data_IF_634754666294
#
_entry.id   IF_634754666294
#
_cell.length_a   1.000
_cell.length_b   1.000
_cell.length_c   1.000
_cell.angle_alpha   90.00
_cell.angle_beta   90.00
_cell.angle_gamma   90.00
#
_symmetry.space_group_name_H-M   'P 1'
#
loop_
_entity.id
_entity.type
_entity.pdbx_description
1 polymer ?
#
# COMPACT_ATOMS: atom_id res chain seq x y z
N UNK A 1 -10.84 24.08 53.36
CA UNK A 1 -10.61 23.16 52.49
C UNK A 1 -11.65 23.02 51.30
N UNK A 2 -12.74 22.84 51.43
CA UNK A 2 -14.32 22.96 50.02
C UNK A 2 -13.56 24.44 49.49
N UNK A 3 -13.46 25.49 50.04
CA UNK A 3 -13.14 27.11 48.99
C UNK A 3 -11.84 26.57 48.25
N UNK A 4 -10.58 25.82 48.85
CA UNK A 4 -9.44 25.57 47.47
C UNK A 4 -9.76 24.54 46.74
N UNK A 5 -10.73 23.55 47.29
CA UNK A 5 -10.98 22.48 46.04
C UNK A 5 -11.83 23.18 44.89
N UNK A 6 -12.52 23.59 45.34
CA UNK A 6 -13.59 24.73 44.13
C UNK A 6 -12.72 25.41 43.63
N UNK A 7 -12.07 26.02 43.83
CA UNK A 7 -10.88 27.01 43.10
C UNK A 7 -9.61 26.09 42.46
N UNK A 8 -8.81 25.11 42.90
CA UNK A 8 -8.12 24.63 41.70
C UNK A 8 -9.27 23.94 40.77
N UNK A 9 -10.17 23.14 41.22
CA UNK A 9 -11.33 22.93 40.14
C UNK A 9 -11.79 23.65 39.08
N UNK A 10 -12.12 25.07 39.73
CA UNK A 10 -11.97 26.27 38.78
C UNK A 10 -11.13 26.29 38.01
N UNK A 11 -10.15 26.47 38.07
CA UNK A 11 -8.66 26.71 37.33
C UNK A 11 -8.63 25.76 36.41
N UNK A 12 -8.36 24.28 36.99
CA UNK A 12 -8.52 22.87 36.33
C UNK A 12 -9.36 23.28 35.06
N UNK A 13 -10.59 23.59 35.29
CA UNK A 13 -11.47 23.08 33.98
C UNK A 13 -11.43 24.65 33.34
N UNK A 14 -11.01 25.86 33.62
CA UNK A 14 -10.03 27.13 33.13
C UNK A 14 -9.34 26.15 31.96
N UNK A 15 -7.88 26.06 32.00
CA UNK A 15 -7.15 25.22 31.62
C UNK A 15 -7.21 24.48 30.60
N UNK A 16 -8.48 23.52 31.38
CA UNK A 16 -9.28 22.75 30.06
C UNK A 16 -9.31 22.98 29.17
N UNK A 17 -10.96 23.83 29.15
CA UNK A 17 -11.22 25.08 28.20
C UNK A 17 -10.45 25.80 27.38
N UNK A 18 -9.20 26.35 27.92
CA UNK A 18 -8.17 27.17 26.91
C UNK A 18 -7.23 26.06 26.43
N UNK A 19 -6.69 24.94 26.90
CA UNK A 19 -6.42 24.12 26.15
C UNK A 19 -7.47 23.26 24.77
N UNK A 20 -8.39 23.09 24.83
CA UNK A 20 -9.41 22.72 23.81
C UNK A 20 -9.65 24.32 22.50
N UNK A 21 -9.99 24.97 23.16
CA UNK A 21 -10.08 25.68 22.11
C UNK A 21 -8.61 25.91 21.38
N UNK A 22 -7.55 25.74 22.37
CA UNK A 22 -6.08 26.56 21.37
C UNK A 22 -5.98 25.31 20.86
N UNK A 23 -6.11 23.88 20.60
CA UNK A 23 -5.98 22.77 20.23
C UNK A 23 -7.16 22.59 19.13
N UNK A 24 -8.20 23.43 19.03
CA UNK A 24 -9.53 23.57 18.19
C UNK A 24 -8.69 24.64 17.33
N UNK A 25 -8.22 25.47 17.52
CA UNK A 25 -7.72 26.95 16.61
C UNK A 25 -6.59 26.25 15.81
N UNK A 26 -5.46 25.49 16.71
CA UNK A 26 -4.41 24.72 16.17
C UNK A 26 -5.51 23.94 15.00
N UNK A 27 -5.53 22.98 15.01
CA UNK A 27 -5.94 22.30 13.96
C UNK A 27 -6.60 22.37 13.07
N UNK A 28 -7.81 23.79 13.04
CA UNK A 28 -8.18 24.48 12.18
C UNK A 28 -7.13 25.33 11.25
N UNK A 29 -6.36 25.90 12.19
CA UNK A 29 -4.70 26.23 11.77
C UNK A 29 -3.95 25.37 10.53
N UNK A 30 -4.36 24.10 10.75
CA UNK A 30 -3.68 23.08 9.63
C UNK A 30 -4.60 22.95 8.13
N UNK A 31 -6.02 23.79 8.66
CA UNK A 31 -6.69 23.69 6.85
C UNK A 31 -6.87 22.46 5.99
N UNK A 32 -6.94 21.52 6.47
CA UNK A 32 -6.78 20.17 5.73
C UNK A 32 -8.27 19.98 5.73
N UNK A 33 -9.98 21.20 5.08
CA UNK A 33 -10.58 20.71 4.53
C UNK A 33 -10.40 21.28 3.29
N UNK A 34 -8.96 22.17 3.38
CA UNK A 34 -8.59 22.46 1.56
C UNK A 34 -7.49 21.63 1.19
N UNK A 35 -7.65 20.13 1.34
CA UNK A 35 -6.99 19.27 0.81
C UNK A 35 -7.83 18.61 -0.36
N UNK A 36 -7.47 18.32 -1.83
CA UNK A 36 -7.73 17.50 -2.49
C UNK A 36 -8.20 16.45 -1.91
N UNK A 37 -9.49 16.41 -2.28
CA UNK A 37 -10.40 15.16 -1.92
C UNK A 37 -10.40 14.49 -3.22
N UNK A 38 -10.40 12.92 -3.16
CA UNK A 38 -10.46 12.38 -4.56
C UNK A 38 -12.02 12.33 -4.81
N UNK A 39 -12.39 12.64 -6.02
CA UNK A 39 -13.57 12.69 -6.95
C UNK A 39 -14.14 11.50 -6.45
N UNK A 40 -15.54 11.52 -6.29
CA UNK A 40 -16.28 10.14 -5.77
C UNK A 40 -16.60 9.73 -7.22
N UNK A 41 -17.23 10.49 -8.43
CA UNK A 41 -17.60 10.40 -9.49
C UNK A 41 -16.61 10.23 -10.64
N UNK A 42 -14.97 9.98 -10.22
CA UNK A 42 -13.83 10.04 -10.77
C UNK A 42 -13.59 8.69 -12.01
N UNK A 43 -13.54 8.55 -13.09
CA UNK A 43 -13.86 7.77 -14.22
C UNK A 43 -12.50 7.55 -14.84
N UNK A 44 -12.01 6.60 -15.24
CA UNK A 44 -11.22 6.21 -16.74
C UNK A 44 -10.28 7.34 -16.88
N UNK A 45 -11.74 7.90 -17.60
CA UNK A 45 -11.38 9.66 -18.43
C UNK A 45 -10.83 11.18 -17.70
N UNK A 46 -10.81 10.90 -16.53
CA UNK A 46 -9.85 11.67 -15.85
C UNK A 46 -8.52 11.77 -15.54
N UNK A 47 -8.43 10.76 -15.67
CA UNK A 47 -6.91 9.82 -15.25
C UNK A 47 -6.29 10.21 -16.30
N UNK A 48 -5.65 11.53 -16.64
CA UNK A 48 -4.48 11.75 -17.89
C UNK A 48 -3.73 10.46 -18.12
N UNK A 49 -3.01 10.25 -17.09
CA UNK A 49 -2.20 9.00 -17.96
C UNK A 49 -2.75 7.44 -18.73
N UNK A 50 -4.05 7.48 -18.58
CA UNK A 50 -5.03 6.24 -18.90
C UNK A 50 -5.31 7.03 -20.11
N UNK A 51 -6.29 8.02 -20.00
CA UNK A 51 -6.83 8.76 -21.35
C UNK A 51 -6.00 8.83 -22.51
N UNK A 52 -4.67 9.50 -21.97
CA UNK A 52 -3.89 9.93 -23.05
C UNK A 52 -2.62 8.75 -23.30
N UNK A 53 -2.94 7.43 -22.64
CA UNK A 53 -2.27 6.39 -23.08
C UNK A 53 -2.20 5.71 -24.32
N UNK A 54 -1.14 5.00 -25.49
CA UNK A 54 -1.06 4.62 -26.42
C UNK A 54 -2.14 3.26 -26.30
N UNK A 55 -2.84 3.04 -27.46
CA UNK A 55 -3.66 2.45 -27.89
C UNK A 55 -2.53 0.00 -27.66
N UNK A 56 -1.47 0.77 -27.94
CA UNK A 56 -0.84 -0.85 -28.65
C UNK A 56 -0.97 -1.83 -27.18
N UNK A 57 -2.01 -2.48 -27.10
CA UNK A 57 -1.49 -3.95 -26.49
C UNK A 57 -0.45 -4.78 -26.31
N UNK A 58 -0.05 -4.81 -25.20
CA UNK A 58 1.56 -5.72 -25.08
C UNK A 58 1.15 -6.85 -24.54
N UNK A 59 0.31 -7.17 -23.96
CA UNK A 59 0.01 -8.54 -22.64
C UNK A 59 -1.54 -8.58 -21.85
N UNK A 60 -0.62 -9.75 -20.92
CA UNK A 60 -1.77 -9.58 -19.87
C UNK A 60 -0.99 -9.59 -17.93
N UNK A 61 -1.51 -9.36 -17.47
CA UNK A 61 -1.49 -9.18 -16.01
C UNK A 61 -2.44 -10.34 -14.80
N UNK A 62 -2.09 -10.72 -14.77
CA UNK A 62 -2.78 -11.92 -13.84
C UNK A 62 -2.87 -10.98 -12.16
N UNK A 63 -3.77 -10.53 -11.97
CA UNK A 63 -3.93 -9.65 -10.96
C UNK A 63 -4.75 -10.58 -9.45
N UNK A 64 -3.90 -11.02 -8.27
CA UNK A 64 -4.45 -11.74 -7.37
C UNK A 64 -5.00 -11.61 -5.75
N UNK A 65 -6.29 -11.66 -5.76
CA UNK A 65 -6.70 -10.96 -4.91
C UNK A 65 -7.25 -11.97 -3.67
N UNK A 66 -7.02 -12.19 -2.18
CA UNK A 66 -7.51 -12.76 -1.06
C UNK A 66 -9.08 -12.90 -1.33
N UNK A 67 -9.34 -13.88 -0.71
CA UNK A 67 -10.71 -14.18 -0.77
C UNK A 67 -10.98 -14.82 1.05
N UNK A 68 -10.17 -14.30 1.75
CA UNK A 68 -10.01 -14.29 3.05
C UNK A 68 -11.07 -13.54 3.32
N UNK A 69 -12.85 -13.52 3.87
CA UNK A 69 -12.73 -12.06 4.55
C UNK A 69 -12.67 -11.92 6.22
N UNK A 70 -12.72 -12.74 7.18
CA UNK A 70 -12.33 -12.13 8.40
C UNK A 70 -11.30 -13.24 9.00
N UNK A 71 -10.73 -12.72 9.91
CA UNK A 71 -9.90 -13.37 10.88
C UNK A 71 -9.92 -13.40 12.05
N UNK A 72 -9.40 -14.16 12.94
CA UNK A 72 -9.32 -13.52 14.36
C UNK A 72 -10.63 -13.51 15.32
N UNK A 73 -11.06 -15.51 15.21
CA UNK A 73 -12.39 -15.60 15.37
C UNK A 73 -13.31 -14.74 14.98
N UNK A 74 -13.26 -13.74 13.80
CA UNK A 74 -13.86 -13.48 12.95
C UNK A 74 -14.49 -12.07 13.53
N UNK A 75 -13.18 -11.59 14.39
CA UNK A 75 -13.34 -10.14 14.77
C UNK A 75 -12.93 -9.21 14.38
N UNK A 76 -11.93 -9.89 13.24
CA UNK A 76 -10.42 -8.50 12.31
C UNK A 76 -11.29 -9.14 10.72
N UNK A 77 -12.00 -7.80 10.25
CA UNK A 77 -12.18 -7.80 8.57
C UNK A 77 -10.57 -8.48 7.83
N UNK A 78 -10.33 -9.42 7.27
CA UNK A 78 -9.30 -9.63 6.24
C UNK A 78 -9.42 -8.78 4.71
N UNK A 79 -9.76 -9.17 3.63
CA UNK A 79 -9.93 -8.67 2.47
C UNK A 79 -8.72 -8.45 2.09
N UNK A 80 -8.58 -8.26 0.68
CA UNK A 80 -7.77 -7.60 -0.15
C UNK A 80 -7.98 -6.30 -0.09
N UNK A 81 -6.31 -5.36 -0.01
CA UNK A 81 -6.24 -3.65 0.03
C UNK A 81 -6.57 -3.11 -1.02
N UNK A 82 -7.98 -2.65 -1.16
CA UNK A 82 -8.52 -1.83 -2.39
C UNK A 82 -7.32 -0.81 -3.46
N UNK A 83 -6.63 -0.47 -2.69
CA UNK A 83 -5.83 1.09 -2.89
C UNK A 83 -4.31 0.40 -3.71
N UNK A 84 -4.36 -1.00 -3.13
CA UNK A 84 -2.86 -1.87 -3.99
C UNK A 84 -3.59 -2.59 -5.66
N UNK A 85 -4.81 -2.97 -5.17
CA UNK A 85 -5.44 -3.05 -6.79
C UNK A 85 -5.61 -1.77 -7.87
N UNK A 86 -6.32 -1.45 -7.11
CA UNK A 86 -6.80 0.08 -7.83
C UNK A 86 -5.95 0.90 -8.72
N UNK A 87 -4.69 1.37 -7.99
CA UNK A 87 -3.74 2.23 -8.38
C UNK A 87 -2.74 1.04 -9.62
N UNK A 88 -2.39 -0.19 -8.96
CA UNK A 88 -1.87 -0.83 -9.86
C UNK A 88 -2.88 -0.74 -11.11
N UNK A 89 -3.97 -1.39 -11.33
CA UNK A 89 -4.41 -1.67 -12.32
C UNK A 89 -4.58 -0.63 -13.63
N UNK A 90 -4.35 0.55 -12.95
CA UNK A 90 -4.35 1.56 -13.95
C UNK A 90 -3.12 1.94 -14.22
N UNK A 91 -2.13 1.93 -13.60
CA UNK A 91 -0.71 1.40 -14.11
C UNK A 91 -0.44 1.00 -15.54
N UNK A 92 -1.04 -0.67 -15.11
CA UNK A 92 -0.94 -1.71 -15.98
C UNK A 92 -1.60 -1.71 -17.27
N UNK A 93 -3.09 -0.83 -16.92
CA UNK A 93 -3.87 -0.49 -18.55
C UNK A 93 -3.20 0.65 -19.31
N UNK A 94 -2.56 1.96 -18.17
CA UNK A 94 -2.12 2.84 -19.19
C UNK A 94 -0.76 2.42 -19.90
N UNK A 95 -0.39 1.35 -19.41
CA UNK A 95 0.86 0.71 -19.96
C UNK A 95 0.47 -0.29 -21.28
N UNK A 96 -1.06 -0.62 -21.90
CA UNK A 96 -1.50 -1.13 -22.59
C UNK A 96 -1.17 -2.95 -21.84
N UNK A 97 -1.21 -3.14 -20.86
CA UNK A 97 -1.98 -4.71 -20.41
C UNK A 97 -3.25 -4.85 -20.19
N UNK A 98 -3.65 -5.80 -20.32
CA UNK A 98 -4.64 -6.30 -19.60
C UNK A 98 -4.90 -6.93 -18.90
N UNK A 99 -5.55 -6.15 -17.42
CA UNK A 99 -5.46 -6.92 -15.85
C UNK A 99 -6.78 -7.61 -15.56
N UNK A 100 -6.32 -9.09 -15.57
CA UNK A 100 -7.49 -10.48 -15.51
C UNK A 100 -7.51 -10.03 -13.56
N UNK A 101 -9.10 -10.09 -13.37
CA UNK A 101 -8.75 -10.44 -11.56
C UNK A 101 -8.98 -11.96 -11.46
N UNK A 102 -8.11 -12.36 -10.36
CA UNK A 102 -8.36 -13.88 -9.89
C UNK A 102 -8.62 -13.75 -8.22
N UNK A 103 -8.83 -14.79 -7.43
CA UNK A 103 -9.18 -15.18 -6.12
C UNK A 103 -8.79 -16.56 -5.69
N UNK A 104 -8.32 -17.03 -4.61
CA UNK A 104 -8.45 -18.55 -4.62
C UNK A 104 -9.76 -19.47 -4.45
N UNK A 105 -10.67 -18.56 -4.06
CA UNK A 105 -12.25 -19.10 -4.13
C UNK A 105 -12.75 -18.85 -5.98
N UNK A 106 -12.38 -17.76 -6.27
CA UNK A 106 -13.09 -17.36 -7.37
C UNK A 106 -14.59 -16.75 -6.74
N UNK A 107 -15.56 -15.80 -7.86
CA UNK A 107 -16.45 -14.99 -7.06
C UNK A 107 -15.95 -13.75 -6.70
N UNK A 108 -16.89 -13.06 -5.92
CA UNK A 108 -16.62 -11.49 -5.10
C UNK A 108 -15.96 -11.67 -4.53
N UNK A 109 -14.19 -11.18 -4.37
CA UNK A 109 -13.51 -11.43 -3.44
C UNK A 109 -13.77 -10.14 -1.94
N UNK A 110 -13.61 -10.40 -0.66
CA UNK A 110 -13.73 -9.61 0.00
C UNK A 110 -12.71 -8.13 -0.11
N UNK A 111 -13.37 -6.84 0.13
CA UNK A 111 -12.69 -5.66 0.15
C UNK A 111 -12.58 -5.10 1.72
N UNK A 112 -11.41 -4.30 2.06
CA UNK A 112 -10.89 -3.65 2.76
C UNK A 112 -10.71 -2.08 1.99
N UNK A 113 -11.15 -1.35 3.08
CA UNK A 113 -11.23 0.28 2.17
C UNK A 113 -10.20 1.20 3.42
N UNK A 114 -9.71 1.72 2.84
CA UNK A 114 -9.09 2.20 3.86
C UNK A 114 -9.53 3.72 3.14
N UNK A 115 -9.73 4.70 4.37
CA UNK A 115 -9.64 6.49 4.50
C UNK A 115 -8.99 7.19 3.55
N UNK A 116 -8.98 8.33 2.67
CA UNK A 116 -8.04 9.14 1.85
C UNK A 116 -7.65 8.36 0.04
N UNK A 117 -8.93 8.00 0.06
CA UNK A 117 -9.48 7.20 -1.61
C UNK A 117 -8.66 8.58 -2.58
N UNK A 118 -8.29 8.28 -3.56
CA UNK A 118 -7.61 9.09 -5.17
C UNK A 118 -8.46 8.93 -6.42
N UNK A 119 -8.44 9.74 -6.81
CA UNK A 119 -8.96 9.54 -8.73
C UNK A 119 -9.36 8.09 -8.81
N UNK A 120 -8.05 8.03 -8.40
CA UNK A 120 -7.79 6.36 -9.26
C UNK A 120 -8.66 5.22 -8.71
N UNK A 121 -8.86 5.63 -7.60
CA UNK A 121 -9.35 4.52 -6.80
C UNK A 121 -10.91 4.83 -7.24
N UNK A 122 -11.60 5.55 -6.81
CA UNK A 122 -12.84 6.06 -7.08
C UNK A 122 -13.10 5.75 -8.74
N UNK A 123 -12.00 6.15 -9.41
CA UNK A 123 -12.40 5.31 -10.71
C UNK A 123 -12.68 3.93 -11.07
N UNK A 124 -11.58 3.24 -10.36
CA UNK A 124 -11.75 1.78 -10.05
C UNK A 124 -12.82 1.14 -9.77
N UNK A 125 -12.94 2.00 -8.81
CA UNK A 125 -14.69 1.26 -8.29
C UNK A 125 -16.31 1.63 -9.27
N UNK A 126 -15.74 2.51 -9.89
CA UNK A 126 -16.75 3.19 -10.64
C UNK A 126 -17.03 2.66 -12.31
N UNK A 127 -15.70 1.92 -12.46
CA UNK A 127 -15.54 1.44 -13.98
C UNK A 127 -16.45 0.02 -13.96
N UNK A 128 -17.44 -0.37 -15.09
CA UNK A 128 -18.09 -1.35 -15.14
C UNK A 128 -17.36 -2.35 -15.61
N UNK A 129 -16.46 -2.44 -16.23
CA UNK A 129 -15.45 -3.75 -16.93
C UNK A 129 -14.79 -4.25 -15.48
N UNK A 130 -14.27 -3.55 -14.52
CA UNK A 130 -13.81 -3.89 -13.19
C UNK A 130 -14.89 -4.34 -12.30
N UNK A 131 -16.27 -3.85 -12.26
CA UNK A 131 -17.11 -4.60 -11.10
C UNK A 131 -17.44 -5.71 -11.93
N UNK A 132 -17.29 -6.06 -13.24
CA UNK A 132 -17.90 -7.38 -14.05
C UNK A 132 -16.85 -8.31 -13.42
N UNK A 133 -15.45 -8.02 -13.61
CA UNK A 133 -14.40 -9.38 -12.98
C UNK A 133 -14.45 -9.01 -11.41
N UNK A 134 -14.26 -8.34 -10.65
CA UNK A 134 -14.94 -8.08 -9.80
C UNK A 134 -15.82 -8.83 -8.74
N UNK A 135 -17.01 -8.78 -10.06
CA UNK A 135 -18.27 -9.95 -9.13
C UNK A 135 -17.96 -11.44 -9.36
N UNK A 136 -17.32 -11.46 -10.42
CA UNK A 136 -16.69 -12.58 -10.79
C UNK A 136 -15.32 -13.27 -10.79
N UNK A 137 -14.33 -13.25 -10.19
CA UNK A 137 -13.09 -13.47 -10.18
C UNK A 137 -12.65 -15.01 -10.39
N UNK A 138 -11.67 -15.09 -11.77
CA UNK A 138 -11.29 -16.33 -11.64
C UNK A 138 -10.78 -17.24 -10.40
N UNK A 139 -11.32 -18.56 -10.21
CA UNK A 139 -11.01 -19.25 -9.13
C UNK A 139 -9.66 -19.65 -9.73
N UNK A 140 -8.60 -19.28 -8.79
CA UNK A 140 -7.01 -20.15 -8.99
C UNK A 140 -6.84 -21.17 -10.01
N UNK A 141 -7.84 -22.29 -9.38
CA UNK A 141 -7.80 -24.06 -10.16
C UNK A 141 -8.24 -23.56 -11.62
N UNK A 142 -8.52 -22.35 -12.17
CA UNK A 142 -9.14 -22.55 -13.53
C UNK A 142 -8.21 -21.02 -14.34
N UNK A 143 -7.03 -20.76 -13.62
CA UNK A 143 -6.28 -19.95 -14.19
C UNK A 143 -5.28 -20.41 -15.32
N UNK A 144 -5.34 -20.64 -16.32
CA UNK A 144 -4.10 -20.86 -17.36
C UNK A 144 -3.03 -19.96 -17.91
N UNK A 145 -1.92 -20.19 -16.71
CA UNK A 145 -0.98 -19.32 -16.52
C UNK A 145 0.06 -18.77 -17.83
N UNK A 146 -0.19 -20.10 -18.88
CA UNK A 146 0.22 -19.15 -20.13
C UNK A 146 0.09 -18.41 -20.89
N UNK A 147 -1.53 -17.59 -20.30
CA UNK A 147 -2.11 -16.36 -20.69
C UNK A 147 -1.40 -15.30 -20.29
N UNK A 148 -0.44 -15.57 -19.15
CA UNK A 148 0.10 -13.85 -18.55
C UNK A 148 1.14 -13.70 -18.49
N UNK A 149 1.64 -12.84 -18.87
CA UNK A 149 3.28 -12.08 -19.34
C UNK A 149 3.75 -11.46 -17.58
N UNK A 150 2.79 -11.46 -16.63
CA UNK A 150 3.05 -11.28 -15.08
C UNK A 150 1.89 -11.97 -14.50
N UNK A 151 2.45 -12.02 -12.95
CA UNK A 151 1.71 -12.08 -12.08
C UNK A 151 1.72 -11.13 -10.87
N UNK A 152 0.67 -10.41 -10.46
CA UNK A 152 0.57 -9.59 -9.63
C UNK A 152 -0.44 -10.19 -8.11
N UNK A 153 0.59 -10.25 -6.93
CA UNK A 153 -0.24 -10.16 -5.56
C UNK A 153 -0.59 -8.92 -5.01
N UNK A 154 -1.63 -8.87 -4.81
CA UNK A 154 -2.09 -7.92 -4.13
C UNK A 154 -2.20 -8.16 -2.89
N UNK A 155 -1.85 -7.31 -1.90
CA UNK A 155 -1.96 -7.32 0.18
C UNK A 155 -3.60 -7.27 0.25
N UNK A 156 -3.33 -6.68 1.13
CA UNK A 156 -4.48 -6.85 2.26
C UNK A 156 -4.14 -7.90 3.46
N UNK A 157 -4.68 -7.72 4.75
CA UNK A 157 -4.79 -8.93 5.68
C UNK A 157 -5.17 -10.33 5.87
N UNK A 158 -6.19 -10.24 4.43
CA UNK A 158 -6.31 -11.62 4.28
C UNK A 158 -5.62 -12.19 3.45
N UNK A 159 -4.43 -11.97 2.40
CA UNK A 159 -3.60 -12.88 1.88
C UNK A 159 -2.76 -13.58 2.94
N UNK A 160 -2.87 -13.20 4.03
CA UNK A 160 -1.84 -13.75 5.34
C UNK A 160 -2.24 -15.49 5.39
N UNK A 161 -3.77 -15.95 5.50
CA UNK A 161 -4.61 -16.68 5.66
C UNK A 161 -4.70 -17.92 3.97
N UNK A 162 -4.83 -17.09 3.26
CA UNK A 162 -5.07 -18.27 1.72
C UNK A 162 -4.26 -18.05 0.84
N UNK A 163 -3.05 -17.30 1.03
CA UNK A 163 -2.29 -16.94 -0.18
C UNK A 163 -0.99 -18.03 0.05
N UNK A 164 -0.44 -18.73 1.50
CA UNK A 164 0.48 -19.37 1.78
C UNK A 164 0.43 -20.72 1.54
N UNK A 165 1.07 -21.76 0.92
CA UNK A 165 1.01 -23.16 0.45
C UNK A 165 0.07 -23.27 0.14
N UNK A 166 -0.81 -22.52 -0.86
CA UNK A 166 -2.17 -22.22 -1.63
C UNK A 166 -1.28 -23.00 -3.03
N UNK A 167 -1.40 -24.49 -3.47
CA UNK A 167 -0.94 -25.98 -4.71
C UNK A 167 -1.32 -24.40 -6.32
N UNK A 168 -2.71 -23.78 -6.04
CA UNK A 168 -3.01 -23.11 -7.82
C UNK A 168 -1.94 -21.80 -7.38
N UNK A 169 -1.27 -21.10 -6.36
CA UNK A 169 -0.16 -19.92 -6.26
C UNK A 169 1.18 -20.85 -7.16
N UNK A 170 1.14 -21.42 -6.08
CA UNK A 170 2.86 -22.37 -6.11
C UNK A 170 2.79 -22.66 -8.16
N UNK A 171 1.43 -22.90 -8.86
CA UNK A 171 1.32 -23.62 -9.88
C UNK A 171 1.81 -22.52 -10.96
N UNK A 172 0.76 -21.39 -10.60
CA UNK A 172 0.78 -20.10 -11.44
C UNK A 172 2.67 -19.18 -11.49
N UNK A 173 2.91 -19.09 -9.88
CA UNK A 173 4.22 -18.77 -9.99
C UNK A 173 5.72 -19.62 -10.43
N UNK A 174 5.61 -20.88 -10.53
CA UNK A 174 6.41 -21.71 -10.94
C UNK A 174 6.74 -21.73 -13.12
N UNK A 175 5.23 -21.45 -13.08
CA UNK A 175 4.77 -21.11 -14.81
C UNK A 175 5.66 -20.15 -15.26
N UNK A 176 4.88 -18.81 -14.50
CA UNK A 176 5.52 -17.37 -14.66
C UNK A 176 7.11 -17.11 -14.96
N UNK A 177 7.12 -17.37 -13.49
CA UNK A 177 9.00 -17.25 -13.10
C UNK A 177 10.31 -17.54 -13.91
N UNK A 178 10.35 -18.59 -15.06
CA UNK A 178 10.78 -18.07 -15.85
C UNK A 178 10.97 -17.47 -17.43
N UNK A 179 9.87 -16.96 -17.16
CA UNK A 179 9.59 -16.10 -18.48
C UNK A 179 8.91 -14.67 -18.83
N UNK A 180 8.66 -14.29 -16.69
CA UNK A 180 7.34 -13.17 -16.97
C UNK A 180 7.95 -12.58 -15.05
N UNK A 181 7.14 -11.71 -14.97
CA UNK A 181 7.73 -10.71 -13.75
C UNK A 181 6.52 -11.49 -12.76
N UNK A 182 6.99 -11.14 -11.39
CA UNK A 182 6.14 -11.62 -10.72
C UNK A 182 6.48 -10.02 -9.31
N UNK A 183 5.48 -9.48 -9.36
CA UNK A 183 4.97 -8.29 -8.33
C UNK A 183 4.30 -8.73 -7.22
N UNK A 184 4.44 -8.40 -5.76
CA UNK A 184 3.69 -8.25 -5.00
C UNK A 184 3.81 -7.11 -3.88
N UNK A 185 2.33 -6.76 -2.57
CA UNK A 185 2.71 -5.80 -2.36
C UNK A 185 2.11 -5.97 -0.98
N UNK A 186 3.00 -4.95 0.13
CA UNK A 186 2.08 -5.67 1.33
C UNK A 186 2.47 -6.88 2.33
N UNK A 187 0.95 -7.13 2.14
CA UNK A 187 0.88 -8.57 2.75
C UNK A 187 0.68 -9.26 1.20
N UNK A 188 0.95 -9.04 0.18
CA UNK A 188 1.25 -10.18 -0.99
C UNK A 188 2.09 -10.76 -1.19
N UNK A 189 3.41 -10.59 -0.61
CA UNK A 189 4.61 -11.69 -1.14
C UNK A 189 4.33 -12.44 0.03
N UNK A 190 3.05 -13.14 0.81
CA UNK A 190 2.68 -14.32 2.01
C UNK A 190 2.81 -15.15 0.49
N UNK A 191 2.04 -14.94 -0.43
CA UNK A 191 1.87 -15.78 -2.15
C UNK A 191 3.38 -16.04 -2.28
N UNK A 192 4.45 -16.16 -1.97
CA UNK A 192 5.77 -16.14 -2.52
C UNK A 192 6.37 -17.32 -1.69
N UNK A 193 5.79 -17.39 0.01
CA UNK A 193 6.44 -18.37 1.02
C UNK A 193 6.40 -19.80 0.36
N UNK A 194 7.22 -20.75 0.76
CA UNK A 194 7.06 -22.13 0.43
C UNK A 194 7.47 -23.07 -1.20
N UNK A 195 7.63 -21.82 -2.16
CA UNK A 195 7.51 -21.77 -3.81
C UNK A 195 8.62 -22.85 -3.89
N UNK A 196 9.07 -23.75 -4.53
CA UNK A 196 9.90 -24.56 -5.30
C UNK A 196 10.04 -24.45 -6.70
N UNK A 197 11.20 -23.86 -7.10
CA UNK A 197 11.07 -23.70 -8.68
C UNK A 197 10.87 -25.26 -9.51
N UNK A 198 11.07 -24.91 -10.81
CA UNK A 198 11.47 -26.49 -11.81
C UNK A 198 12.57 -26.86 -11.38
N UNK A 199 13.71 -25.94 -10.91
CA UNK A 199 14.84 -26.68 -10.83
C UNK A 199 15.15 -27.07 -9.51
N UNK A 200 14.23 -27.03 -8.56
CA UNK A 200 14.67 -27.92 -7.47
C UNK A 200 14.99 -26.51 -6.37
N UNK A 201 15.11 -25.62 -6.75
CA UNK A 201 15.86 -24.50 -6.09
C UNK A 201 14.12 -24.10 -5.29
N UNK A 202 14.26 -23.15 -3.69
CA UNK A 202 13.54 -22.26 -3.24
C UNK A 202 13.59 -20.87 -3.92
N UNK A 203 12.19 -20.52 -4.24
CA UNK A 203 11.43 -19.28 -5.00
C UNK A 203 12.96 -18.01 -4.88
N UNK A 204 12.69 -17.95 -3.44
CA UNK A 204 13.05 -16.63 -2.53
C UNK A 204 14.52 -17.00 -2.13
N UNK A 205 15.26 -18.51 -2.52
CA UNK A 205 16.34 -18.66 -2.19
C UNK A 205 17.61 -17.49 -2.70
N UNK A 206 18.49 -16.32 -1.99
CA UNK A 206 19.29 -15.94 -2.51
C UNK A 206 18.63 -14.00 -3.31
N UNK A 207 17.12 -14.11 -3.22
CA UNK A 207 16.92 -13.04 -3.43
C UNK A 207 16.33 -11.87 -2.20
N UNK A 208 16.23 -10.66 -2.63
CA UNK A 208 15.94 -9.61 -1.47
C UNK A 208 14.46 -9.22 -2.25
N UNK A 209 13.95 -9.67 -1.01
CA UNK A 209 12.37 -8.81 -0.27
C UNK A 209 12.38 -8.06 0.39
N UNK A 210 10.66 -7.13 0.26
CA UNK A 210 10.09 -6.60 1.23
C UNK A 210 8.77 -7.19 1.13
N UNK A 211 8.26 -6.46 1.70
CA UNK A 211 6.67 -6.80 2.34
C UNK A 211 6.28 -5.70 3.51
N UNK A 212 5.13 -6.12 4.32
CA UNK A 212 4.35 -5.18 5.29
C UNK A 212 5.57 -5.86 6.35
N UNK A 213 5.71 -4.81 7.50
CA UNK A 213 7.23 -5.01 8.62
C UNK A 213 6.61 -5.57 9.35
N UNK A 214 7.28 -6.02 10.25
CA UNK A 214 6.84 -6.25 11.73
C UNK A 214 6.76 -5.24 12.32
N UNK A 215 7.14 -4.20 12.29
CA UNK A 215 7.18 -2.77 13.23
C UNK A 215 5.78 -2.19 12.99
N UNK A 216 5.55 -2.56 11.23
CA UNK A 216 4.23 -1.68 10.94
C UNK A 216 2.75 -2.46 11.34
N UNK A 217 3.18 -3.80 11.34
CA UNK A 217 1.84 -4.68 11.86
C UNK A 217 2.02 -4.84 13.26
N UNK A 218 3.04 -4.25 14.08
CA UNK A 218 2.80 -4.19 15.38
C UNK A 218 2.39 -3.11 15.86
N UNK A 219 2.22 -1.94 15.22
CA UNK A 219 1.91 -0.60 15.44
C UNK A 219 0.09 -0.66 15.32
N UNK A 220 0.26 -1.51 14.01
CA UNK A 220 -1.96 -1.78 13.98
C UNK A 220 -2.28 -2.34 14.73
N UNK A 221 -1.81 -3.41 14.94
CA UNK A 221 -2.29 -4.48 16.04
C UNK A 221 -0.98 -5.27 16.74
N UNK A 222 -1.19 -4.21 18.21
CA UNK A 222 -0.31 -4.60 19.30
C UNK A 222 0.06 -6.32 19.36
N UNK A 223 -1.20 -7.01 19.53
CA UNK A 223 -1.49 -8.43 19.00
C UNK A 223 -0.62 -9.28 18.25
N UNK A 224 -0.38 -8.96 17.10
CA UNK A 224 -0.61 -9.11 16.02
C UNK A 224 0.13 -10.93 15.69
N UNK A 225 1.31 -11.19 16.70
CA UNK A 225 1.87 -12.47 16.96
C UNK A 225 0.75 -13.40 17.22
N UNK A 226 -0.01 -12.43 18.15
CA UNK A 226 -1.04 -14.13 18.46
C UNK A 226 -2.52 -14.13 17.62
N UNK A 227 -2.64 -13.36 16.56
CA UNK A 227 -3.51 -13.41 15.85
C UNK A 227 -3.31 -14.00 13.86
N UNK A 228 -2.22 -13.33 13.67
CA UNK A 228 -1.75 -13.76 12.70
C UNK A 228 -0.93 -15.77 12.68
N UNK A 229 -1.50 -16.36 11.77
CA UNK A 229 -0.17 -18.02 11.53
C UNK A 229 0.70 -17.46 11.91
N UNK A 230 1.22 -16.22 11.32
CA UNK A 230 2.96 -16.05 11.38
C UNK A 230 3.13 -14.88 11.02
N UNK A 231 4.28 -14.16 11.57
CA UNK A 231 4.79 -12.64 10.74
C UNK A 231 5.22 -12.94 9.65
N UNK A 232 5.03 -11.96 8.69
CA UNK A 232 5.43 -11.98 7.33
C UNK A 232 6.54 -11.61 7.23
N UNK A 233 7.45 -10.77 7.86
CA UNK A 233 8.94 -10.25 7.29
C UNK A 233 9.79 -11.54 8.29
N UNK A 234 9.26 -11.91 9.22
CA UNK A 234 10.03 -13.01 10.14
C UNK A 234 10.15 -14.39 8.92
N UNK A 235 8.58 -14.63 8.54
CA UNK A 235 8.92 -15.53 7.47
C UNK A 235 9.86 -15.93 5.89
N UNK A 236 9.81 -14.20 5.39
CA UNK A 236 10.55 -13.58 4.04
C UNK A 236 12.00 -13.99 4.84
N UNK A 237 12.04 -13.00 5.79
CA UNK A 237 13.78 -12.78 6.01
C UNK A 237 14.15 -14.49 6.50
N UNK A 238 13.31 -15.83 6.78
CA UNK A 238 14.13 -16.61 6.99
C UNK A 238 13.88 -17.67 5.57
N UNK A 239 13.76 -17.27 4.68
CA UNK A 239 13.51 -17.80 2.99
C UNK A 239 14.20 -17.21 2.09
N UNK A 240 14.22 -16.19 2.11
CA UNK A 240 14.59 -15.01 1.00
C UNK A 240 16.62 -14.28 1.60
N UNK A 241 16.89 -14.18 0.68
CA UNK A 241 18.74 -13.52 0.74
C UNK A 241 18.40 -12.81 1.50
N UNK A 242 17.25 -11.83 1.73
CA UNK A 242 17.70 -10.57 1.96
C UNK A 242 16.48 -10.01 2.22
N UNK A 243 15.71 -9.85 3.59
CA UNK A 243 14.53 -8.78 3.99
C UNK A 243 15.17 -7.36 3.88
N UNK A 244 14.84 -6.31 2.91
CA UNK A 244 14.85 -5.16 2.92
C UNK A 244 13.49 -4.23 3.46
N UNK A 245 14.06 -3.71 4.71
CA UNK A 245 13.11 -2.69 5.43
C UNK A 245 12.93 -1.52 5.22
N UNK A 246 12.38 -1.24 4.62
CA UNK A 246 12.20 0.67 4.70
C UNK A 246 11.50 1.34 5.47
N UNK A 247 11.67 3.01 5.92
CA UNK A 247 11.28 3.68 6.76
C UNK A 247 9.36 2.99 6.99
N UNK A 248 9.05 2.94 7.65
CA UNK A 248 7.62 2.43 8.07
C UNK A 248 6.46 3.61 7.41
N UNK A 249 5.56 3.32 6.86
CA UNK A 249 4.03 4.28 5.64
C UNK A 249 5.05 4.78 5.05
N UNK A 250 6.22 4.50 4.27
CA UNK A 250 6.73 5.25 3.01
C UNK A 250 7.21 4.05 1.96
N UNK A 251 6.81 4.52 0.82
CA UNK A 251 6.96 3.85 -0.43
C UNK A 251 8.74 3.24 -0.19
N UNK A 252 8.66 1.82 -0.35
CA UNK A 252 10.15 1.27 -0.25
C UNK A 252 9.99 0.10 -1.33
N UNK A 253 10.28 -0.31 -2.34
CA UNK A 253 10.08 -1.01 -3.43
C UNK A 253 11.51 -1.82 -4.00
N UNK A 254 11.89 -3.42 -3.92
CA UNK A 254 12.78 -3.90 -4.02
C UNK A 254 12.49 -4.74 -5.30
N UNK A 255 13.28 -4.88 -6.71
CA UNK A 255 13.25 -5.35 -7.88
C UNK A 255 14.93 -6.34 -7.71
N UNK A 256 14.13 -7.46 -7.90
CA UNK A 256 15.57 -8.64 -8.02
C UNK A 256 14.97 -9.39 -9.23
N UNK A 257 15.56 -8.79 -10.32
CA UNK A 257 15.64 -9.33 -11.67
C UNK A 257 13.82 -9.09 -11.88
N UNK A 258 13.56 -10.55 -12.25
CA UNK A 258 12.01 -10.23 -12.67
C UNK A 258 10.91 -10.64 -11.31
N UNK A 259 11.80 -10.27 -10.19
CA UNK A 259 10.82 -10.68 -8.94
C UNK A 259 10.79 -8.83 -8.39
N UNK A 260 10.03 -8.29 -8.07
CA UNK A 260 9.15 -7.05 -7.75
C UNK A 260 8.17 -6.57 -6.61
N UNK A 261 9.20 -6.43 -5.10
CA UNK A 261 8.00 -6.60 -3.74
C UNK A 261 7.86 -5.42 -3.43
N UNK A 262 6.79 -4.93 -2.82
CA UNK A 262 6.85 -3.63 -2.32
C UNK A 262 6.40 -3.32 -0.79
N UNK A 263 6.60 -2.77 -0.05
CA UNK A 263 6.25 -2.87 1.42
C UNK A 263 5.50 -2.75 2.08
N UNK A 264 4.32 -1.51 1.59
CA UNK A 264 3.07 -1.50 2.13
C UNK A 264 2.22 -0.75 1.20
N UNK A 265 1.04 -0.42 1.09
CA UNK A 265 0.21 0.79 -0.07
C UNK A 265 1.10 1.83 -0.58
N UNK A 266 1.58 2.49 0.12
CA UNK A 266 2.44 3.49 -0.30
C UNK A 266 2.87 3.23 -1.81
N UNK A 267 3.78 1.94 -1.34
CA UNK A 267 4.72 0.83 -2.49
C UNK A 267 3.87 0.58 -3.64
N UNK A 268 2.58 0.89 -3.96
CA UNK A 268 1.91 -0.01 -4.56
C UNK A 268 1.99 0.80 -6.37
N UNK A 269 2.20 1.64 -6.27
CA UNK A 269 2.47 3.12 -7.99
C UNK A 269 3.93 2.18 -8.16
N UNK A 270 4.69 2.85 -7.51
CA UNK A 270 6.09 2.14 -7.25
C UNK A 270 7.18 0.65 -7.59
N UNK A 271 5.91 -0.38 -7.42
CA UNK A 271 5.73 -1.76 -7.51
C UNK A 271 5.34 -1.88 -9.14
N UNK A 272 3.96 -1.30 -9.03
CA UNK A 272 3.43 -1.66 -10.31
C UNK A 272 4.20 -0.74 -11.96
N UNK A 273 4.53 0.16 -11.48
CA UNK A 273 5.42 0.82 -12.52
C UNK A 273 7.19 0.11 -12.94
N UNK A 274 7.42 -0.37 -11.61
CA UNK A 274 8.60 -1.48 -11.53
C UNK A 274 8.44 -2.58 -12.17
N UNK A 275 7.58 -3.12 -12.46
CA UNK A 275 6.50 -3.98 -13.17
C UNK A 275 6.58 -4.25 -14.65
N UNK A 276 6.13 -2.74 -14.85
CA UNK A 276 6.18 -2.42 -16.39
C UNK A 276 7.86 -2.46 -16.91
N UNK A 277 8.77 -2.07 -15.80
CA UNK A 277 9.91 -1.68 -16.57
C UNK A 277 10.89 -3.26 -16.58
N UNK A 278 10.11 -4.40 -15.72
CA UNK A 278 10.78 -5.71 -15.57
C UNK A 278 10.27 -6.28 -17.02
N UNK A 279 9.18 -5.88 -17.22
CA UNK A 279 8.49 -6.38 -18.89
C UNK A 279 9.78 -5.82 -19.73
N UNK A 280 9.84 -4.99 -19.82
CA UNK A 280 11.20 -4.24 -20.87
C UNK A 280 10.70 -3.29 -21.26
N UNK A 281 9.94 -2.70 -20.74
CA UNK A 281 9.07 -0.99 -21.05
C UNK A 281 9.05 -0.24 -20.08
N UNK A 282 9.86 1.10 -20.57
CA UNK A 282 9.71 2.27 -19.78
C UNK A 282 7.96 2.54 -19.70
N UNK A 283 7.46 2.43 -18.02
CA UNK A 283 6.11 3.56 -17.49
C UNK A 283 5.84 4.33 -17.96
N UNK A 284 4.16 4.55 -18.95
CA UNK A 284 3.78 5.61 -19.03
C UNK A 284 3.85 6.60 -17.89
N UNK A 285 4.57 7.97 -18.30
CA UNK A 285 4.48 8.90 -17.30
C UNK A 285 3.39 9.23 -16.40
N UNK A 286 3.36 9.47 -15.24
CA UNK A 286 1.94 10.21 -14.30
C UNK A 286 2.59 11.33 -13.67
N UNK A 287 1.78 12.43 -13.22
CA UNK A 287 1.57 13.11 -12.24
C UNK A 287 1.54 12.44 -10.96
N UNK A 288 2.51 12.91 -10.37
CA UNK A 288 2.79 11.98 -8.73
C UNK A 288 1.91 12.71 -7.63
N UNK A 289 1.02 11.49 -6.95
CA UNK A 289 -0.11 11.84 -6.46
C UNK A 289 0.22 12.95 -4.95
N UNK A 290 -0.60 13.38 -4.18
CA UNK A 290 -0.32 13.92 -3.17
C UNK A 290 0.77 13.37 -1.53
N UNK A 291 0.07 12.20 -1.92
CA UNK A 291 0.46 11.62 -1.17
C UNK A 291 1.81 10.68 -1.17
N UNK A 292 2.22 10.61 -2.80
CA UNK A 292 3.47 9.97 -2.96
C UNK A 292 4.29 10.99 -3.22
N UNK A 293 4.22 12.54 -3.17
CA UNK A 293 4.71 13.97 -2.87
C UNK A 293 5.12 13.57 -1.68
N UNK A 294 4.24 13.39 -0.46
CA UNK A 294 4.55 13.36 0.87
C UNK A 294 5.48 12.90 1.24
N UNK A 295 5.21 11.19 0.69
CA UNK A 295 5.99 9.91 1.06
C UNK A 295 7.36 10.46 0.85
N UNK A 296 7.93 11.10 -0.78
CA UNK A 296 9.06 11.99 -0.98
C UNK A 296 9.56 13.04 -0.12
N UNK A 297 8.74 13.68 0.29
CA UNK A 297 9.18 14.39 1.62
C UNK A 297 9.28 14.12 2.81
N UNK A 298 8.69 13.04 3.33
CA UNK A 298 9.50 12.45 4.53
C UNK A 298 10.49 11.87 4.23
N UNK A 299 10.79 11.01 2.97
CA UNK A 299 11.57 9.87 2.97
C UNK A 299 13.20 11.01 2.81
N UNK A 300 12.92 12.16 2.57
CA UNK A 300 14.30 13.46 2.03
C UNK A 300 14.38 14.06 3.67
N UNK A 301 13.61 13.91 4.58
CA UNK A 301 13.46 14.67 5.77
C UNK A 301 14.23 13.41 6.54
N UNK A 302 13.73 12.39 6.25
CA UNK A 302 14.62 11.01 7.23
C UNK A 302 15.95 10.78 6.53
N UNK A 303 16.58 11.07 5.30
CA UNK A 303 17.21 10.97 5.15
C UNK A 303 18.77 12.41 5.19
N UNK A 304 17.98 13.03 5.04
CA UNK A 304 18.93 14.64 4.80
C UNK A 304 17.70 15.89 5.54
N UNK A 305 17.14 15.11 6.73
CA UNK A 305 16.75 16.53 7.90
C UNK A 305 15.82 17.66 6.92
N UNK A 306 15.23 18.17 7.77
CA UNK A 306 14.24 19.24 7.30
C UNK A 306 14.63 20.21 6.54
N UNK A 307 15.62 20.62 6.60
CA UNK A 307 15.78 22.10 5.34
C UNK A 307 16.06 21.58 4.43
N UNK A 308 16.75 20.10 3.50
CA UNK A 308 16.31 19.97 2.52
C UNK A 308 14.78 19.25 1.97
N UNK A 309 14.27 18.75 3.00
CA UNK A 309 12.94 18.58 3.00
C UNK A 309 12.19 20.28 2.63
N UNK A 310 12.65 20.55 3.20
CA UNK A 310 11.21 22.38 2.81
C UNK A 310 11.56 22.79 1.83
N UNK A 311 13.19 22.84 1.63
CA UNK A 311 13.56 23.03 -0.34
C UNK A 311 12.87 22.50 -1.01
N UNK A 312 13.06 21.02 -1.27
CA UNK A 312 11.76 20.75 -2.07
C UNK A 312 10.69 20.35 -2.27
N UNK A 313 10.03 20.97 -0.82
CA UNK A 313 8.56 21.19 -0.89
C UNK A 313 8.42 22.58 -1.42
N UNK A 314 9.17 23.62 -1.53
CA UNK A 314 9.03 24.77 -2.30
C UNK A 314 9.37 24.77 -3.53
N UNK A 315 10.00 24.17 -4.10
CA UNK A 315 9.83 23.75 -5.92
C UNK A 315 9.42 22.35 -6.21
N UNK A 316 8.41 21.45 -5.61
CA UNK A 316 7.61 20.65 -5.94
C UNK A 316 6.04 21.08 -6.18
N UNK A 317 5.26 20.04 -6.58
CA UNK A 317 3.94 19.50 -6.50
C UNK A 317 3.02 20.06 -5.01
N UNK A 318 2.03 19.81 -4.32
CA UNK A 318 1.80 20.38 -3.46
C UNK A 318 1.57 18.63 -2.53
N UNK A 319 2.07 18.96 -1.21
CA UNK A 319 2.28 17.93 -0.55
C UNK A 319 0.93 17.38 0.40
N UNK A 320 0.44 16.28 0.03
CA UNK A 320 -1.22 16.04 1.66
C UNK A 320 -0.31 15.86 2.85
N UNK A 321 -1.17 16.97 3.16
CA UNK A 321 -0.82 17.29 4.52
C UNK A 321 -1.10 16.23 6.03
N UNK A 322 -2.42 15.48 5.78
CA UNK A 322 -2.92 14.32 6.41
C UNK A 322 -1.80 13.30 6.60
N UNK A 323 -0.99 12.92 5.92
CA UNK A 323 0.01 12.21 5.43
C UNK A 323 1.37 12.47 6.27
N UNK A 324 1.65 13.51 5.98
CA UNK A 324 2.65 14.42 6.99
C UNK A 324 2.36 14.12 8.37
N UNK A 325 1.20 14.86 8.68
CA UNK A 325 0.61 14.67 9.91
C UNK A 325 0.68 13.63 10.94
N UNK A 326 0.56 12.95 10.02
CA UNK A 326 0.05 11.32 10.32
C UNK A 326 1.58 10.98 10.97
N UNK A 327 2.35 10.82 9.98
CA UNK A 327 3.76 10.45 10.63
C UNK A 327 4.38 11.51 11.81
N UNK A 328 3.82 12.84 12.06
CA UNK A 328 4.28 13.61 12.90
C UNK A 328 3.63 12.80 14.27
N UNK A 329 2.17 12.48 14.37
CA UNK A 329 1.92 11.73 15.27
C UNK A 329 1.67 10.30 15.60
N UNK A 330 2.50 9.74 14.68
CA UNK A 330 3.50 8.23 14.92
C UNK A 330 4.53 8.29 16.02
N UNK A 331 5.34 9.49 15.05
CA UNK A 331 6.42 10.47 15.75
C UNK A 331 6.17 10.70 17.25
N UNK A 332 5.76 11.09 17.61
CA UNK A 332 4.38 11.65 18.82
C UNK A 332 4.41 10.47 19.72
N UNK A 333 3.63 9.32 19.13
CA UNK A 333 3.21 7.82 20.12
C UNK A 333 4.68 7.54 20.35
N UNK A 334 5.47 7.59 19.44
CA UNK A 334 7.08 6.59 19.77
C UNK A 334 7.82 8.05 20.56
N UNK A 335 7.09 9.02 21.39
CA UNK A 335 8.38 9.98 22.19
C UNK A 335 9.13 10.33 21.23
N UNK A 336 9.04 10.54 19.94
CA UNK A 336 10.35 11.12 18.76
C UNK A 336 9.67 12.56 19.28
N UNK A 337 9.56 13.22 20.08
CA UNK A 337 8.60 14.84 20.18
C UNK A 337 9.39 15.91 19.13
N UNK A 338 10.66 15.78 18.69
CA UNK A 338 11.47 16.69 17.60
C UNK A 338 11.18 16.54 16.34
N UNK A 339 10.92 15.18 16.10
CA UNK A 339 10.79 14.76 14.69
C UNK A 339 9.00 15.47 14.62
N UNK A 340 8.22 14.73 15.50
CA UNK A 340 7.18 15.39 15.20
C UNK A 340 6.80 16.95 14.86
N UNK A 341 7.66 17.39 15.90
CA UNK A 341 7.35 19.18 15.58
C UNK A 341 7.98 19.59 14.41
N UNK A 342 8.89 18.83 13.87
CA UNK A 342 9.75 18.58 12.56
C UNK A 342 8.97 18.55 11.52
N UNK A 343 8.31 17.36 11.58
CA UNK A 343 7.59 16.62 10.53
C UNK A 343 5.72 17.96 10.20
N UNK A 344 5.36 17.91 11.37
CA UNK A 344 4.61 18.69 11.63
C UNK A 344 4.83 20.67 11.36
N UNK A 345 5.51 21.00 11.11
CA UNK A 345 6.45 22.04 10.52
C UNK A 345 6.32 21.66 8.68
N UNK A 346 6.95 20.86 8.72
CA UNK A 346 6.73 20.19 6.71
C UNK A 346 5.68 20.23 6.78
N UNK A 347 4.66 20.14 7.51
CA UNK A 347 3.29 19.93 6.86
C UNK A 347 2.68 21.35 6.29
N UNK A 348 3.12 22.51 7.72
CA UNK A 348 2.50 23.50 7.24
C UNK A 348 3.02 24.35 5.77
N UNK A 349 2.52 25.48 5.28
CA UNK A 349 2.47 25.99 4.42
C UNK A 349 3.56 26.46 4.30
#
# INVERSE_FOLDING_TARGET
>A
MWKWIRWTAGIIAGLVVVLGISGWAYVQSLDLDAEPRGNRDATAADLAFVRDAGPAQRGRVLAVLSSTARFDQDRRKGGYELTEISRAYWVFQANGYEVDLASPAGGRPPQTLDDGLVDADYAFLNDPAVEAKLADTIPLARVDSSRYDAVYFVGGKGAMFDFPGNPDIARIVRDIAPRGVIGAVCHGPAALLDIELPDGRPLLSGKRVTGFSNAEELFLIEQARNVFPFMLQDALAGQAGAFVEGPMYLDNTVVDGNLVTGQNPWSTWSVAEAMVRALGHEPVAREATTEEVSVDLLATYHAQGLAPALARKRQGPRAGKHMLLMHALVSAMQWRLREAWEIQHLARN
#
